data_IF_790052887382
#
_entry.id   IF_790052887382
#
_cell.length_a   1.000
_cell.length_b   1.000
_cell.length_c   1.000
_cell.angle_alpha   90.00
_cell.angle_beta   90.00
_cell.angle_gamma   90.00
#
_symmetry.space_group_name_H-M   'P 1'
#
loop_
_entity.id
_entity.type
_entity.pdbx_description
1 polymer ?
#
# COMPACT_ATOMS: atom_id res chain seq x y z
N UNK A 1 62.81 24.27 12.03
CA UNK A 1 62.34 23.05 11.70
C UNK A 1 61.39 22.28 12.26
N UNK A 2 61.11 22.26 13.83
CA UNK A 2 60.00 22.19 14.66
C UNK A 2 58.83 22.59 14.37
N UNK A 3 58.59 23.99 13.72
CA UNK A 3 57.13 24.47 13.51
C UNK A 3 57.20 24.24 12.04
N UNK A 4 57.55 23.77 11.50
CA UNK A 4 57.60 23.08 9.94
C UNK A 4 56.73 21.88 9.89
N UNK A 5 57.32 20.98 10.95
CA UNK A 5 56.50 19.96 11.03
C UNK A 5 55.36 19.98 11.48
N UNK A 6 54.83 20.57 12.77
CA UNK A 6 53.44 21.10 13.63
C UNK A 6 52.88 21.74 12.09
N UNK A 7 53.11 22.38 11.36
CA UNK A 7 52.20 22.94 9.86
C UNK A 7 52.09 22.00 9.19
N UNK A 8 52.75 20.75 9.15
CA UNK A 8 52.44 19.67 8.33
C UNK A 8 51.48 19.01 8.92
N UNK A 9 51.47 18.32 10.05
CA UNK A 9 50.91 17.83 10.68
C UNK A 9 49.51 18.52 10.77
N UNK A 10 49.42 19.44 11.23
CA UNK A 10 48.42 20.08 11.16
C UNK A 10 46.79 20.10 9.95
N UNK A 11 47.70 20.29 8.74
CA UNK A 11 47.32 20.40 7.21
C UNK A 11 46.64 18.84 6.79
N UNK A 12 47.50 18.18 7.51
CA UNK A 12 47.16 16.11 6.83
C UNK A 12 45.97 15.66 7.88
N UNK A 13 45.90 16.58 9.15
CA UNK A 13 44.66 16.42 10.24
C UNK A 13 43.59 17.03 9.61
N UNK A 14 43.73 18.37 8.39
CA UNK A 14 42.77 19.00 8.54
C UNK A 14 41.99 18.05 6.96
N UNK A 15 42.93 17.75 6.26
CA UNK A 15 42.43 16.83 5.39
C UNK A 15 41.58 15.71 5.80
N UNK A 16 41.83 14.78 6.35
CA UNK A 16 41.43 13.55 7.06
C UNK A 16 40.46 14.10 7.54
N UNK A 17 40.00 15.29 8.34
CA UNK A 17 39.03 15.44 8.58
C UNK A 17 37.88 15.61 8.14
N UNK A 18 38.36 16.34 6.75
CA UNK A 18 37.62 16.25 5.78
C UNK A 18 36.85 15.56 4.81
N UNK A 19 37.67 14.29 4.29
CA UNK A 19 37.57 13.40 4.33
C UNK A 19 36.58 12.53 4.69
N UNK A 20 36.64 12.53 6.04
CA UNK A 20 35.64 11.50 6.90
C UNK A 20 34.51 12.52 7.05
N UNK A 21 34.76 13.47 6.44
CA UNK A 21 32.98 14.59 6.94
C UNK A 21 32.34 13.91 5.84
N UNK A 22 32.88 14.12 4.73
CA UNK A 22 32.01 14.16 3.35
C UNK A 22 31.60 12.33 3.02
N UNK A 23 32.54 11.34 3.95
CA UNK A 23 31.83 10.10 3.65
C UNK A 23 30.73 9.78 4.58
N UNK A 24 30.69 10.44 5.84
CA UNK A 24 29.60 10.05 6.93
C UNK A 24 28.70 11.82 6.26
N UNK A 25 28.59 11.94 5.74
CA UNK A 25 27.44 13.06 4.59
C UNK A 25 26.88 11.95 3.75
N UNK A 26 28.04 11.36 3.15
CA UNK A 26 26.91 10.45 1.92
C UNK A 26 26.67 9.07 2.69
N UNK A 27 27.01 8.58 3.79
CA UNK A 27 26.37 7.71 4.56
C UNK A 27 24.77 8.18 4.65
N UNK A 28 24.92 9.63 6.13
CA UNK A 28 23.64 10.21 6.24
C UNK A 28 22.66 10.03 5.06
N UNK A 29 23.10 10.56 3.78
CA UNK A 29 22.04 10.62 2.72
C UNK A 29 21.49 9.24 1.81
N UNK A 30 22.38 8.13 1.87
CA UNK A 30 22.13 6.77 1.72
C UNK A 30 20.80 6.44 2.63
N UNK A 31 21.31 6.70 3.90
CA UNK A 31 19.92 6.24 4.87
C UNK A 31 18.56 6.79 4.61
N UNK A 32 18.78 8.26 4.32
CA UNK A 32 17.65 8.83 3.97
C UNK A 32 16.61 8.56 3.25
N UNK A 33 17.75 8.22 2.03
CA UNK A 33 17.18 7.80 0.82
C UNK A 33 16.57 6.66 0.95
N UNK A 34 17.09 5.45 1.50
CA UNK A 34 16.91 4.02 1.54
C UNK A 34 15.17 3.95 2.74
N UNK A 35 14.76 5.22 3.66
CA UNK A 35 13.90 5.16 4.44
C UNK A 35 12.82 5.74 3.57
N UNK A 36 13.31 6.64 2.46
CA UNK A 36 12.27 7.27 1.82
C UNK A 36 11.31 5.91 0.80
N UNK A 37 12.60 5.25 0.59
CA UNK A 37 12.16 4.42 -0.86
C UNK A 37 11.22 3.69 0.17
N UNK A 38 11.47 3.09 1.01
CA UNK A 38 10.26 2.10 2.00
C UNK A 38 9.04 2.93 2.29
N UNK A 39 8.98 4.24 2.98
CA UNK A 39 7.79 5.30 2.93
C UNK A 39 7.00 4.95 1.27
N UNK A 40 7.76 5.40 0.33
CA UNK A 40 6.93 5.40 -0.77
C UNK A 40 6.40 3.90 -1.60
N UNK A 41 7.37 2.97 -0.97
CA UNK A 41 6.21 1.28 -1.21
C UNK A 41 5.22 1.09 -0.16
N UNK A 42 5.11 1.63 0.92
CA UNK A 42 3.90 1.29 2.00
C UNK A 42 3.09 2.30 1.38
N UNK A 43 3.27 3.46 1.02
CA UNK A 43 2.00 4.52 0.57
C UNK A 43 1.36 4.10 -0.72
N UNK A 44 2.45 3.31 -1.56
CA UNK A 44 1.88 2.14 -2.69
C UNK A 44 1.39 1.37 -2.31
N UNK A 45 1.26 0.31 -1.54
CA UNK A 45 0.43 -0.91 -1.21
C UNK A 45 -0.90 -0.52 -0.65
N UNK A 46 -0.45 0.14 0.69
CA UNK A 46 -2.14 1.53 1.13
C UNK A 46 -2.97 1.93 0.38
N UNK A 47 -2.36 2.27 -0.80
CA UNK A 47 -3.61 3.06 -1.97
C UNK A 47 -3.96 1.75 -2.67
N UNK A 48 -3.22 0.48 -2.71
CA UNK A 48 -4.12 -0.22 -3.07
C UNK A 48 -4.61 -1.18 -2.43
N UNK A 49 -4.54 -1.31 -1.24
CA UNK A 49 -5.46 -1.56 -0.68
C UNK A 49 -7.02 -1.00 -0.20
N UNK A 50 -6.77 -0.03 -0.50
CA UNK A 50 -7.82 1.14 -0.53
C UNK A 50 -8.87 0.92 -2.08
N UNK A 51 -7.88 1.41 -2.55
CA UNK A 51 -8.89 0.54 -4.12
C UNK A 51 -9.76 -0.95 -3.88
N UNK A 52 -8.81 -1.69 -3.58
CA UNK A 52 -9.56 -2.95 -3.66
C UNK A 52 -10.68 -3.18 -2.66
N UNK A 53 -10.80 -1.81 -1.16
CA UNK A 53 -12.07 -2.37 -0.17
C UNK A 53 -12.89 -1.30 -0.84
N UNK A 54 -12.84 0.14 -1.78
CA UNK A 54 -13.83 0.40 -2.56
C UNK A 54 -14.59 -0.63 -3.90
N UNK A 55 -13.75 -1.32 -4.45
CA UNK A 55 -14.18 -2.19 -5.36
C UNK A 55 -15.23 -3.34 -4.59
N UNK A 56 -15.05 -3.91 -3.51
CA UNK A 56 -15.55 -4.93 -2.84
C UNK A 56 -17.01 -3.85 -1.92
N UNK A 57 -16.66 -2.67 -1.82
CA UNK A 57 -17.84 -1.51 -0.90
C UNK A 57 -19.04 -1.26 -2.24
N UNK A 58 -18.52 -1.20 -3.37
CA UNK A 58 -19.11 -1.32 -4.56
C UNK A 58 -19.75 -2.60 -4.93
N UNK A 59 -19.63 -3.56 -4.37
CA UNK A 59 -20.26 -4.72 -4.45
C UNK A 59 -21.20 -5.60 -3.55
N UNK A 60 -21.26 -4.74 -2.55
CA UNK A 60 -22.08 -5.16 -1.35
C UNK A 60 -23.08 -3.62 -2.37
N UNK A 61 -22.99 -2.78 -1.94
CA UNK A 61 -24.15 -1.91 -2.83
C UNK A 61 -24.78 -2.34 -4.00
N UNK A 62 -24.24 -3.23 -5.17
CA UNK A 62 -25.05 -4.05 -6.07
C UNK A 62 -25.55 -4.78 -5.45
N UNK A 63 -25.37 -5.50 -4.15
CA UNK A 63 -26.34 -6.80 -3.84
C UNK A 63 -27.75 -5.99 -2.62
N UNK A 64 -27.39 -4.66 -2.18
CA UNK A 64 -28.31 -4.17 -1.24
C UNK A 64 -29.56 -3.66 -3.03
N UNK A 65 -29.25 -3.37 -3.60
CA UNK A 65 -30.10 -2.80 -4.83
C UNK A 65 -30.43 -3.96 -5.51
N UNK A 66 -29.99 -5.10 -5.57
CA UNK A 66 -30.68 -6.65 -6.25
C UNK A 66 -31.44 -6.65 -5.15
N UNK A 67 -31.64 -6.70 -3.68
CA UNK A 67 -32.52 -6.93 -2.94
C UNK A 67 -33.69 -6.40 -2.54
N UNK A 68 -33.36 -4.52 -3.57
CA UNK A 68 -34.31 -3.79 -3.54
C UNK A 68 -35.21 -4.64 -4.35
N UNK A 69 -34.69 -4.34 -5.62
CA UNK A 69 -35.59 -4.88 -6.72
C UNK A 69 -36.39 -6.34 -6.45
N UNK A 70 -35.71 -7.46 -5.37
CA UNK A 70 -36.46 -8.78 -5.44
C UNK A 70 -37.49 -8.40 -4.09
N UNK A 71 -37.13 -7.98 -3.53
CA UNK A 71 -38.13 -7.30 -2.68
C UNK A 71 -39.76 -6.56 -3.07
N UNK A 72 -39.19 -5.45 -4.35
CA UNK A 72 -40.17 -4.94 -5.02
C UNK A 72 -41.30 -6.48 -5.94
N UNK A 73 -40.65 -7.61 -6.26
CA UNK A 73 -41.17 -8.45 -6.97
C UNK A 73 -41.87 -9.27 -6.33
N UNK A 74 -41.85 -9.17 -4.90
CA UNK A 74 -43.02 -9.86 -3.79
C UNK A 74 -44.25 -9.13 -4.42
N UNK A 75 -44.27 -7.74 -4.44
CA UNK A 75 -45.74 -7.15 -4.87
C UNK A 75 -46.23 -6.93 -6.22
N UNK A 76 -44.77 -7.74 -7.03
CA UNK A 76 -45.94 -7.37 -8.26
C UNK A 76 -44.59 -8.77 -9.36
N UNK A 77 -44.99 -10.20 -9.49
CA UNK A 77 -44.15 -10.98 -9.23
C UNK A 77 -44.29 -11.06 -10.76
N UNK A 78 -42.79 -11.64 -10.87
CA UNK A 78 -42.53 -11.63 -12.37
C UNK A 78 -40.78 -13.04 -12.13
N UNK A 79 -41.22 -14.12 -13.17
CA UNK A 79 -40.91 -15.38 -12.39
C UNK A 79 -39.56 -15.38 -13.30
N UNK A 80 -39.44 -14.33 -14.24
CA UNK A 80 -37.70 -14.74 -15.44
C UNK A 80 -36.93 -13.28 -14.81
N UNK A 81 -37.61 -12.08 -14.06
CA UNK A 81 -36.85 -11.45 -13.61
C UNK A 81 -36.68 -11.40 -12.12
N UNK A 82 -37.28 -12.30 -11.51
CA UNK A 82 -36.90 -13.00 -10.03
C UNK A 82 -35.43 -14.21 -10.08
N UNK A 83 -35.46 -14.74 -10.87
CA UNK A 83 -34.20 -15.74 -11.34
C UNK A 83 -33.10 -15.35 -11.63
N UNK A 84 -33.77 -14.27 -12.43
CA UNK A 84 -32.31 -13.16 -12.97
C UNK A 84 -31.88 -12.69 -11.86
N UNK A 85 -32.71 -12.08 -11.16
CA UNK A 85 -31.87 -11.17 -9.88
C UNK A 85 -31.29 -12.00 -8.77
N UNK A 86 -32.08 -13.33 -8.71
CA UNK A 86 -31.09 -13.95 -8.13
C UNK A 86 -29.97 -14.76 -8.36
N UNK A 87 -30.04 -14.54 -9.37
CA UNK A 87 -28.31 -15.16 -10.23
C UNK A 87 -27.71 -13.75 -9.97
N UNK A 88 -28.27 -12.68 -10.07
CA UNK A 88 -27.40 -11.74 -9.90
C UNK A 88 -26.63 -11.43 -9.02
N UNK A 89 -27.54 -11.52 -7.89
CA UNK A 89 -27.29 -11.34 -6.30
C UNK A 89 -25.96 -12.17 -6.31
N UNK A 90 -26.35 -13.70 -6.26
CA UNK A 90 -25.09 -14.66 -5.96
C UNK A 90 -23.66 -14.60 -6.77
N UNK A 91 -24.08 -13.89 -8.14
CA UNK A 91 -22.83 -13.37 -8.48
C UNK A 91 -22.09 -12.55 -7.67
N UNK A 92 -22.87 -10.84 -7.56
CA UNK A 92 -22.34 -10.10 -6.94
C UNK A 92 -21.79 -10.76 -5.16
N UNK A 93 -22.31 -11.83 -4.37
CA UNK A 93 -21.71 -12.32 -3.08
C UNK A 93 -20.54 -13.02 -3.36
N UNK A 94 -20.26 -13.69 -4.96
CA UNK A 94 -19.05 -14.54 -5.07
C UNK A 94 -18.04 -13.69 -5.40
N UNK A 95 -18.35 -12.24 -5.78
CA UNK A 95 -17.52 -11.06 -6.19
C UNK A 95 -17.06 -10.52 -4.92
N UNK A 96 -17.70 -10.21 -3.65
CA UNK A 96 -17.47 -9.78 -2.15
C UNK A 96 -16.18 -10.61 -1.65
N UNK A 97 -17.27 -12.18 -1.70
CA UNK A 97 -15.88 -13.42 -1.26
C UNK A 97 -14.91 -12.90 -1.79
N UNK A 98 -14.47 -13.20 -2.89
CA UNK A 98 -13.02 -13.27 -4.10
C UNK A 98 -12.36 -11.90 -3.76
N UNK A 99 -13.11 -10.90 -3.74
CA UNK A 99 -12.29 -9.42 -3.58
C UNK A 99 -11.54 -9.74 -1.79
N UNK A 100 -12.38 -10.29 -0.97
CA UNK A 100 -11.98 -10.29 0.52
C UNK A 100 -10.70 -11.16 0.58
N UNK A 101 -10.92 -12.32 -0.19
CA UNK A 101 -9.72 -13.42 0.16
C UNK A 101 -8.58 -12.88 -0.59
N UNK A 102 -8.31 -11.84 -1.68
CA UNK A 102 -7.44 -11.30 -2.58
C UNK A 102 -6.77 -10.14 -1.32
N UNK A 103 -7.77 -9.40 -0.87
CA UNK A 103 -7.22 -8.31 0.06
C UNK A 103 -6.55 -9.20 1.14
N UNK A 104 -7.21 -9.97 1.89
CA UNK A 104 -6.55 -10.96 2.96
C UNK A 104 -4.75 -11.23 2.58
N UNK A 105 -5.13 -11.95 1.39
CA UNK A 105 -3.88 -12.07 1.04
C UNK A 105 -2.86 -11.60 0.80
N UNK A 106 -2.85 -9.91 0.36
CA UNK A 106 -2.51 -8.73 0.03
C UNK A 106 -2.08 -8.19 1.30
N UNK A 107 -3.35 -7.87 2.57
CA UNK A 107 -2.55 -7.37 3.62
C UNK A 107 -1.62 -8.24 4.29
N UNK A 108 -1.61 -9.57 4.13
CA UNK A 108 -0.49 -10.53 4.50
C UNK A 108 1.24 -9.97 4.27
N UNK A 109 1.19 -9.80 2.82
CA UNK A 109 2.23 -9.35 2.41
C UNK A 109 2.45 -7.54 2.81
N UNK A 110 1.73 -7.03 3.09
CA UNK A 110 1.66 -5.44 3.49
C UNK A 110 2.23 -5.56 5.00
N UNK A 111 1.67 -6.48 5.83
CA UNK A 111 2.09 -6.51 7.56
C UNK A 111 3.30 -6.93 7.29
N UNK A 112 3.64 -8.14 6.36
CA UNK A 112 5.56 -8.71 6.13
C UNK A 112 6.38 -7.61 6.01
N UNK A 113 6.15 -6.98 5.01
CA UNK A 113 6.71 -5.53 4.55
C UNK A 113 6.97 -4.77 5.84
N UNK A 114 6.13 -4.45 6.93
CA UNK A 114 6.43 -3.38 7.73
C UNK A 114 7.07 -4.13 8.87
N UNK A 115 7.60 -5.17 9.25
CA UNK A 115 8.56 -5.41 9.61
C UNK A 115 9.96 -5.82 9.36
#
# INVERSE_FOLDING_TARGET
MLNTLKLSQTHVNSYLLSDCHMYISLLIKKLKIMDQDKQDKFETMQTMLNKLEDIKNSQESIIDKINHVITDLFENPDKDLEKGMEAAHQKASDNVTAIKEVMENYEIKFNKAQL
#
